data_IF_117974105518
#
_entry.id   IF_117974105518
#
_cell.length_a   1.000
_cell.length_b   1.000
_cell.length_c   1.000
_cell.angle_alpha   90.00
_cell.angle_beta   90.00
_cell.angle_gamma   90.00
#
_symmetry.space_group_name_H-M   'P 1'
#
loop_
_entity.id
_entity.type
_entity.pdbx_description
1 polymer ?
#
# COMPACT_ATOMS: atom_id res chain seq x y z
N UNK A 1 -1.32 -1.54 -4.95
CA UNK A 1 -1.80 0.13 -4.89
C UNK A 1 -0.93 0.55 -5.99
N UNK A 2 -0.53 1.13 -6.97
CA UNK A 2 -0.07 1.64 -7.97
C UNK A 2 0.88 3.14 -7.98
N UNK A 3 1.70 3.78 -7.84
CA UNK A 3 1.88 4.79 -7.57
C UNK A 3 2.78 5.66 -8.76
N UNK A 4 2.52 6.70 -9.42
CA UNK A 4 3.79 7.45 -9.98
C UNK A 4 3.34 9.00 -10.20
N UNK A 5 4.11 9.85 -10.50
CA UNK A 5 4.24 11.27 -10.32
C UNK A 5 3.01 11.62 -11.14
N UNK A 6 3.02 11.48 -12.73
CA UNK A 6 1.94 11.24 -13.32
C UNK A 6 0.45 10.74 -12.90
N UNK A 7 0.77 10.00 -12.13
CA UNK A 7 -0.56 9.00 -11.41
C UNK A 7 -1.16 10.01 -10.77
N UNK A 8 -0.54 10.32 -9.41
CA UNK A 8 -0.72 11.72 -8.30
C UNK A 8 -1.41 12.96 -9.34
N UNK A 9 -0.69 13.39 -10.84
CA UNK A 9 -1.71 14.61 -11.05
C UNK A 9 -2.58 14.24 -11.46
N UNK A 10 -2.61 13.07 -12.27
CA UNK A 10 -4.10 12.70 -12.61
C UNK A 10 -5.06 12.48 -11.34
N UNK A 11 -5.03 12.00 -10.35
CA UNK A 11 -5.84 11.78 -8.87
C UNK A 11 -6.29 13.49 -8.63
N UNK A 12 -5.20 14.19 -8.64
CA UNK A 12 -5.30 15.45 -8.06
C UNK A 12 -5.98 16.26 -9.03
N UNK A 13 -6.41 16.39 -10.49
CA UNK A 13 -6.89 16.83 -11.34
C UNK A 13 -8.42 16.22 -11.23
N UNK A 14 -8.79 15.02 -10.56
CA UNK A 14 -9.90 14.91 -10.12
C UNK A 14 -10.65 15.19 -9.04
N UNK A 15 -9.57 16.05 -8.12
CA UNK A 15 -10.11 16.71 -7.13
C UNK A 15 -9.85 15.93 -5.54
N UNK A 16 -8.90 15.09 -5.90
CA UNK A 16 -8.49 13.99 -4.66
C UNK A 16 -7.64 15.12 -3.91
N UNK A 17 -7.70 15.29 -2.74
CA UNK A 17 -6.10 15.90 -1.90
C UNK A 17 -5.45 15.04 -1.28
N UNK A 18 -5.52 13.67 -1.19
CA UNK A 18 -4.73 12.70 -0.58
C UNK A 18 -4.55 11.40 -1.43
N UNK A 19 -2.98 10.80 -1.67
CA UNK A 19 -2.91 10.01 -2.26
C UNK A 19 -2.52 8.58 -1.46
N UNK A 20 -2.59 7.65 -1.02
CA UNK A 20 -2.17 6.56 -0.11
C UNK A 20 -0.74 6.16 -1.46
N UNK A 21 0.51 5.54 -0.85
CA UNK A 21 1.47 4.99 -1.91
C UNK A 21 2.62 3.94 -1.22
N UNK A 22 3.31 3.41 -1.67
CA UNK A 22 4.02 2.66 -1.00
C UNK A 22 5.49 3.50 -0.36
N UNK A 23 5.93 3.55 0.69
CA UNK A 23 7.31 3.92 1.40
C UNK A 23 8.49 3.03 0.67
N UNK A 24 7.96 2.56 -0.44
CA UNK A 24 9.51 1.50 -1.32
C UNK A 24 10.92 2.62 -0.66
N UNK A 25 11.80 1.47 -0.52
CA UNK A 25 12.86 1.77 0.24
C UNK A 25 14.11 2.70 -1.39
N UNK A 26 13.91 2.03 -2.64
CA UNK A 26 14.60 3.16 -3.74
C UNK A 26 14.21 4.34 -4.17
N UNK A 27 12.77 4.61 -3.69
CA UNK A 27 12.25 5.65 -4.11
C UNK A 27 12.29 6.56 -2.38
N UNK A 28 12.54 6.39 -1.68
CA UNK A 28 12.76 7.42 -0.53
C UNK A 28 13.85 7.38 -0.31
N UNK A 29 15.04 6.61 -0.13
CA UNK A 29 16.14 6.41 -0.32
C UNK A 29 16.61 6.26 1.40
N UNK A 30 17.16 8.08 2.18
CA UNK A 30 17.52 8.02 2.93
C UNK A 30 16.27 9.22 3.92
N UNK A 31 14.91 9.45 3.10
CA UNK A 31 13.90 9.94 3.82
C UNK A 31 13.31 9.05 4.07
N UNK A 32 12.27 9.15 5.51
CA UNK A 32 11.38 8.29 5.95
C UNK A 32 9.99 8.16 5.68
N UNK A 33 9.29 7.22 5.30
CA UNK A 33 7.98 7.18 4.96
C UNK A 33 6.79 7.60 6.02
N UNK A 34 7.34 8.49 7.00
CA UNK A 34 6.59 8.55 8.11
C UNK A 34 6.95 10.12 8.43
N UNK A 35 6.13 10.60 7.15
CA UNK A 35 5.82 11.82 6.92
C UNK A 35 4.80 12.29 5.90
N UNK A 36 4.31 13.45 5.79
CA UNK A 36 3.22 13.73 4.72
C UNK A 36 4.14 14.32 3.39
N UNK A 37 4.54 14.10 2.39
CA UNK A 37 5.08 14.48 1.48
C UNK A 37 3.79 14.73 0.18
N UNK A 38 4.74 15.81 -0.68
CA UNK A 38 3.89 16.32 -1.89
C UNK A 38 4.02 15.63 -3.38
N UNK A 39 3.13 15.05 -4.27
CA UNK A 39 3.72 15.06 -5.55
C UNK A 39 4.12 16.09 -6.10
N UNK A 40 4.99 15.76 -6.92
CA UNK A 40 6.21 16.64 -7.69
C UNK A 40 5.52 17.23 -9.34
N UNK A 41 4.11 17.07 -9.59
CA UNK A 41 3.80 18.11 -10.31
C UNK A 41 3.00 18.72 -9.94
N UNK A 42 1.75 18.07 -9.13
CA UNK A 42 0.09 19.03 -8.33
C UNK A 42 0.68 18.26 -7.33
N UNK A 43 1.35 19.87 -6.43
CA UNK A 43 1.44 20.02 -4.72
C UNK A 43 0.31 20.05 -3.98
N UNK A 44 -1.03 20.49 -4.81
CA UNK A 44 -2.21 20.12 -3.82
C UNK A 44 -2.35 18.75 -3.80
N UNK A 45 -1.90 17.55 -3.78
CA UNK A 45 -2.17 16.43 -3.26
C UNK A 45 -0.90 15.94 -2.60
N UNK A 46 -1.38 15.68 -1.07
CA UNK A 46 -0.56 15.26 -0.02
C UNK A 46 -0.39 13.52 -0.68
N UNK A 47 0.96 13.55 -0.33
CA UNK A 47 0.78 11.47 -0.16
C UNK A 47 1.00 11.01 1.17
N UNK A 48 0.76 9.72 1.52
CA UNK A 48 0.74 9.22 3.04
C UNK A 48 1.58 7.98 2.26
N UNK A 49 2.74 7.60 3.04
CA UNK A 49 3.35 6.52 2.40
C UNK A 49 3.44 5.39 3.54
N UNK A 50 3.11 4.08 2.89
CA UNK A 50 3.36 2.96 3.76
C UNK A 50 4.58 3.04 4.30
N UNK A 51 4.56 2.64 6.14
CA UNK A 51 5.67 1.84 6.99
C UNK A 51 5.92 0.77 6.24
N UNK A 52 6.85 -0.02 5.21
CA UNK A 52 6.40 -1.46 4.67
C UNK A 52 7.01 -2.35 5.84
N UNK A 53 8.31 -1.94 6.80
CA UNK A 53 8.61 -2.07 8.21
C UNK A 53 7.59 -3.23 8.74
N UNK A 54 7.22 -1.85 9.37
CA UNK A 54 6.22 -2.16 10.66
C UNK A 54 4.57 -3.06 9.72
N UNK A 55 4.46 -2.71 8.83
CA UNK A 55 3.31 -2.84 7.88
C UNK A 55 3.24 -4.91 8.02
N UNK A 56 4.76 -4.67 7.45
CA UNK A 56 4.96 -6.42 6.85
C UNK A 56 5.15 -7.43 8.25
N UNK A 57 5.38 -6.81 9.62
CA UNK A 57 5.62 -7.47 10.75
C UNK A 57 4.30 -7.94 11.05
N UNK A 58 3.36 -7.22 11.04
CA UNK A 58 2.19 -7.45 11.13
C UNK A 58 1.53 -8.70 9.86
N UNK A 59 1.68 -8.31 8.32
CA UNK A 59 0.39 -8.99 7.56
C UNK A 59 1.43 -9.92 7.36
N UNK A 60 2.59 -9.73 7.64
CA UNK A 60 3.56 -11.12 7.20
C UNK A 60 4.18 -12.49 8.04
N UNK A 61 4.45 -11.52 9.22
CA UNK A 61 5.68 -12.13 10.02
C UNK A 61 4.45 -12.68 11.57
N UNK A 62 3.81 -12.14 11.35
CA UNK A 62 2.62 -12.12 12.96
C UNK A 62 2.91 -13.56 13.20
N UNK A 63 2.38 -14.57 12.24
CA UNK A 63 2.62 -16.03 12.96
C UNK A 63 3.44 -16.58 12.56
N UNK A 64 4.59 -15.69 11.90
CA UNK A 64 6.06 -16.70 11.64
C UNK A 64 7.11 -17.07 13.27
N UNK A 65 6.58 -18.24 13.19
CA UNK A 65 7.32 -19.03 14.82
C UNK A 65 8.93 -19.27 14.19
N UNK A 66 9.69 -18.84 13.17
CA UNK A 66 10.84 -18.75 13.06
C UNK A 66 11.47 -17.60 12.61
N UNK A 67 10.70 -16.55 12.53
CA UNK A 67 11.08 -14.94 12.76
C UNK A 67 11.79 -14.46 14.34
N UNK A 68 12.71 -14.34 14.48
CA UNK A 68 13.90 -14.14 15.56
C UNK A 68 13.29 -13.25 16.15
N UNK A 69 11.87 -12.35 16.37
CA UNK A 69 10.64 -11.08 17.04
C UNK A 69 9.38 -11.99 17.74
N UNK A 70 9.40 -13.08 16.74
CA UNK A 70 8.56 -14.10 17.43
C UNK A 70 8.68 -14.46 18.84
N UNK A 71 7.41 -13.92 19.61
CA UNK A 71 5.60 -13.69 19.22
C UNK A 71 5.82 -12.00 19.23
N UNK A 72 5.08 -11.90 18.50
CA UNK A 72 4.97 -10.12 18.29
C UNK A 72 3.92 -9.88 19.15
N UNK A 73 4.33 -8.92 20.86
CA UNK A 73 2.93 -8.46 21.42
C UNK A 73 2.82 -7.57 20.91
N UNK A 74 1.68 -6.47 22.04
CA UNK A 74 1.38 -5.46 22.02
C UNK A 74 2.00 -4.15 22.39
N UNK A 75 3.04 -4.37 23.37
CA UNK A 75 3.41 -3.76 23.91
C UNK A 75 4.87 -3.49 23.09
N UNK A 76 5.72 -4.89 22.40
CA UNK A 76 7.04 -4.84 21.92
C UNK A 76 6.26 -4.19 20.77
N UNK A 77 5.33 -4.08 20.16
CA UNK A 77 5.24 -3.69 18.49
C UNK A 77 4.84 -1.87 18.98
N UNK A 78 4.16 -1.40 19.97
CA UNK A 78 4.20 -0.32 20.94
C UNK A 78 4.94 0.68 20.90
N UNK A 79 5.99 -0.61 21.44
CA UNK A 79 8.06 0.53 21.85
C UNK A 79 8.20 0.55 20.23
N UNK A 80 8.17 -0.43 19.36
CA UNK A 80 9.00 0.12 17.79
C UNK A 80 8.08 1.23 17.28
N UNK A 81 6.50 0.70 17.33
CA UNK A 81 5.70 2.64 16.98
C UNK A 81 6.55 3.57 17.94
N UNK A 82 6.23 3.78 18.89
CA UNK A 82 6.57 4.98 19.30
C UNK A 82 8.49 5.22 19.08
N UNK A 83 9.22 4.77 18.92
CA UNK A 83 10.49 4.22 18.43
C UNK A 83 10.71 5.18 16.97
N UNK A 84 9.66 4.55 16.76
CA UNK A 84 9.60 4.78 14.55
C UNK A 84 9.15 6.18 14.76
N UNK A 85 8.77 6.89 15.54
CA UNK A 85 7.85 7.68 15.58
C UNK A 85 8.69 9.19 16.42
N UNK A 86 9.80 8.58 17.42
CA UNK A 86 10.02 9.61 18.09
C UNK A 86 11.05 10.73 17.63
N UNK A 87 11.00 10.65 16.04
CA UNK A 87 11.57 11.67 15.11
C UNK A 87 10.81 11.89 13.75
N UNK A 88 9.82 11.65 13.99
CA UNK A 88 8.98 11.74 12.79
C UNK A 88 7.63 11.75 13.10
N UNK A 89 6.55 12.34 11.90
CA UNK A 89 5.12 12.92 12.61
C UNK A 89 3.74 11.54 12.85
N UNK A 90 4.17 11.24 11.36
CA UNK A 90 3.00 9.98 11.35
C UNK A 90 3.26 8.65 10.64
N UNK A 91 2.69 7.65 11.16
CA UNK A 91 2.88 6.07 10.98
C UNK A 91 1.85 5.34 10.24
N UNK A 92 1.93 5.32 8.91
CA UNK A 92 0.97 4.74 8.05
C UNK A 92 0.87 2.89 8.44
N UNK A 93 0.43 2.19 8.53
CA UNK A 93 -0.02 0.84 8.70
C UNK A 93 -0.53 0.48 7.30
N UNK A 94 -0.32 -0.11 5.97
CA UNK A 94 -1.09 -0.40 5.48
C UNK A 94 -1.15 -1.89 5.48
N UNK A 95 -2.22 -3.03 4.86
CA UNK A 95 -2.05 -4.01 5.10
C UNK A 95 -3.14 -4.52 4.46
N UNK A 96 -3.40 -5.64 3.40
CA UNK A 96 -5.25 -6.52 3.37
C UNK A 96 -5.82 -6.56 4.32
N UNK A 97 -7.17 -6.71 4.14
CA UNK A 97 -8.11 -6.95 5.44
C UNK A 97 -7.68 -8.70 5.56
N UNK A 98 -7.37 -9.28 4.85
CA UNK A 98 -7.03 -10.81 4.81
C UNK A 98 -6.37 -11.17 5.84
N UNK A 99 -5.22 -10.20 6.02
CA UNK A 99 -4.38 -10.13 6.94
C UNK A 99 -4.93 -10.24 8.48
N UNK A 100 -6.42 -9.52 9.05
CA UNK A 100 -6.76 -10.50 9.79
C UNK A 100 -7.89 -10.87 9.92
N UNK A 101 -8.18 -12.57 10.82
CA UNK A 101 -8.62 -13.75 10.72
C UNK A 101 -8.53 -14.35 9.35
N UNK A 102 -7.70 -14.33 8.38
CA UNK A 102 -7.79 -15.13 7.57
C UNK A 102 -6.49 -15.63 7.25
N UNK A 103 -5.36 -14.61 7.10
CA UNK A 103 -3.90 -15.27 7.19
C UNK A 103 -3.80 -15.90 8.77
N UNK A 104 -3.78 -14.19 9.57
CA UNK A 104 -3.44 -14.85 10.84
C UNK A 104 -4.64 -14.85 11.66
N UNK A 105 -5.30 -16.26 11.85
CA UNK A 105 -6.46 -16.99 12.82
C UNK A 105 -6.99 -16.40 13.57
N UNK A 106 -7.77 -16.26 14.18
CA UNK A 106 -8.30 -16.25 15.68
C UNK A 106 -7.46 -17.03 16.64
N UNK A 107 -6.98 -18.05 16.69
CA UNK A 107 -6.06 -18.63 17.10
C UNK A 107 -4.53 -18.34 16.93
N UNK A 108 -4.19 -17.29 16.51
CA UNK A 108 -3.18 -16.70 16.13
C UNK A 108 -2.59 -15.61 17.72
N UNK A 109 -3.94 -15.15 17.77
CA UNK A 109 -3.94 -13.83 18.79
C UNK A 109 -3.72 -12.40 18.07
N UNK A 110 -4.53 -12.23 17.16
CA UNK A 110 -4.05 -11.23 16.31
C UNK A 110 -5.17 -10.16 16.49
N UNK A 111 -6.57 -10.63 17.00
CA UNK A 111 -7.50 -9.98 17.15
C UNK A 111 -6.94 -8.64 19.31
N UNK A 112 -6.33 -10.14 19.88
CA UNK A 112 -6.50 -9.65 20.81
C UNK A 112 -5.29 -8.50 20.97
N UNK A 113 -4.19 -8.89 19.88
CA UNK A 113 -2.95 -7.77 19.74
C UNK A 113 -3.24 -6.63 19.14
N UNK A 114 -4.01 -6.42 18.30
CA UNK A 114 -4.75 -5.02 17.59
C UNK A 114 -5.90 -4.20 18.79
N UNK A 115 -6.09 -5.44 19.57
CA UNK A 115 -7.03 -4.61 20.63
C UNK A 115 -5.98 -4.05 21.99
N UNK A 116 -5.20 -4.89 22.19
CA UNK A 116 -4.26 -3.89 22.78
C UNK A 116 -3.34 -3.24 22.34
N UNK A 117 -2.37 -3.26 20.83
CA UNK A 117 -2.19 -2.42 20.63
C UNK A 117 -2.68 -0.85 20.46
N UNK A 118 -4.10 -1.35 20.12
CA UNK A 118 -4.67 0.25 20.41
C UNK A 118 -5.25 1.00 21.53
N UNK A 119 -4.95 -0.07 22.74
CA UNK A 119 -5.06 0.52 24.16
C UNK A 119 -3.76 1.21 24.70
N UNK A 120 -2.49 0.34 24.47
CA UNK A 120 -1.71 0.97 24.94
C UNK A 120 -1.01 2.20 24.02
N UNK A 121 -0.97 2.11 22.62
CA UNK A 121 -0.68 3.77 22.01
C UNK A 121 -1.88 4.60 22.80
N UNK A 122 -2.98 4.64 22.90
CA UNK A 122 -3.75 5.73 23.60
C UNK A 122 -3.95 5.73 24.99
N UNK A 123 -2.86 5.19 25.72
CA UNK A 123 -2.14 5.28 27.11
C UNK A 123 -1.59 6.57 27.02
N UNK A 124 -0.80 6.76 26.24
CA UNK A 124 -0.38 8.23 25.94
C UNK A 124 -0.87 8.85 24.71
N UNK A 125 -1.35 10.45 25.79
CA UNK A 125 -1.66 11.31 24.86
C UNK A 125 -0.87 12.23 24.33
N UNK A 126 0.30 11.77 23.95
CA UNK A 126 1.24 12.08 22.68
C UNK A 126 0.85 11.82 21.31
N UNK A 127 -0.34 10.31 21.46
CA UNK A 127 -0.51 9.51 20.16
C UNK A 127 -1.38 9.45 20.35
N UNK A 128 -2.32 9.58 18.39
CA UNK A 128 -3.76 9.24 17.93
C UNK A 128 -3.40 8.53 17.27
N UNK A 129 -5.23 7.89 16.42
CA UNK A 129 -5.61 7.58 15.51
C UNK A 129 -6.09 8.63 14.91
N UNK A 130 -5.49 8.97 13.96
CA UNK A 130 -6.23 9.55 12.66
C UNK A 130 -6.55 9.50 11.47
N UNK A 131 -7.92 10.05 10.59
CA UNK A 131 -8.15 9.50 9.13
C UNK A 131 -7.37 9.95 8.53
N UNK A 132 -6.44 9.37 7.16
CA UNK A 132 -5.61 10.24 6.13
C UNK A 132 -6.18 11.66 5.97
N UNK A 133 -7.60 11.96 5.87
CA UNK A 133 -8.32 13.48 5.60
C UNK A 133 -7.50 14.37 6.89
N UNK A 134 -7.67 13.59 7.91
CA UNK A 134 -7.00 14.24 9.28
C UNK A 134 -5.36 14.32 9.29
N UNK A 135 -4.62 13.78 8.73
CA UNK A 135 -3.54 13.82 9.13
C UNK A 135 -2.92 14.77 8.37
N UNK A 136 -3.21 14.87 6.75
CA UNK A 136 -2.94 16.25 5.77
C UNK A 136 -3.34 17.55 6.53
N UNK A 137 -4.45 17.39 7.35
CA UNK A 137 -4.86 18.61 8.07
C UNK A 137 -4.13 19.13 9.21
N UNK A 138 -3.49 18.61 9.68
CA UNK A 138 -2.78 18.79 11.21
C UNK A 138 -1.32 18.70 10.84
N UNK A 139 -0.60 17.98 10.06
CA UNK A 139 0.88 18.10 9.63
C UNK A 139 1.08 18.65 8.26
N UNK A 140 1.89 19.43 8.42
CA UNK A 140 2.23 19.69 6.45
C UNK A 140 3.27 18.86 5.49
N UNK A 141 3.21 19.26 5.08
CA UNK A 141 4.59 18.27 3.97
C UNK A 141 5.76 18.12 4.28
N UNK A 142 6.31 17.50 4.51
CA UNK A 142 8.18 17.80 5.00
C UNK A 142 8.02 17.83 3.74
N UNK A 143 8.26 17.74 2.48
CA UNK A 143 8.65 17.14 1.16
C UNK A 143 8.31 17.42 0.06
N UNK A 144 8.51 17.30 -1.32
CA UNK A 144 8.04 16.80 -2.28
C UNK A 144 8.34 15.37 -2.66
N UNK A 145 8.09 14.38 -3.06
CA UNK A 145 8.72 13.48 -3.09
C UNK A 145 8.38 12.60 -4.82
N UNK A 146 9.63 13.02 -5.43
CA UNK A 146 9.65 12.56 -7.21
C UNK A 146 9.63 10.95 -7.00
N UNK A 147 8.98 10.14 -7.89
CA UNK A 147 8.00 8.70 -8.54
C UNK A 147 7.81 8.78 -9.70
N UNK A 148 9.46 8.92 -10.83
CA UNK A 148 9.22 9.38 -11.65
C UNK A 148 8.38 8.04 -12.67
N UNK A 149 9.00 7.03 -12.21
CA UNK A 149 8.62 5.52 -12.85
C UNK A 149 7.40 4.81 -11.78
N UNK A 150 6.59 4.06 -12.24
CA UNK A 150 5.50 3.25 -11.68
C UNK A 150 5.99 2.36 -10.31
N UNK A 151 5.55 2.63 -9.34
CA UNK A 151 5.89 1.74 -8.04
C UNK A 151 4.54 1.01 -7.38
N UNK A 152 4.90 0.05 -6.80
CA UNK A 152 3.98 -1.07 -6.32
C UNK A 152 4.13 -1.42 -4.86
N UNK A 153 3.38 -1.17 -3.73
CA UNK A 153 3.54 -2.24 -2.49
C UNK A 153 3.37 -3.91 -2.55
N UNK A 154 3.69 -4.10 -4.02
CA UNK A 154 3.74 -5.95 -3.99
C UNK A 154 5.10 -6.11 -4.95
N UNK A 155 4.85 -7.44 -4.27
CA UNK A 155 6.11 -8.09 -4.17
C UNK A 155 7.80 -7.26 -3.72
N UNK A 156 8.59 -8.01 -3.77
CA UNK A 156 10.07 -7.21 -3.10
C UNK A 156 10.74 -6.00 -4.03
N UNK A 157 10.23 -5.84 -5.40
CA UNK A 157 11.13 -5.18 -5.96
C UNK A 157 10.06 -3.91 -6.43
N UNK A 158 9.36 -3.67 -5.88
CA UNK A 158 8.18 -2.86 -5.57
C UNK A 158 7.87 -1.89 -7.03
N UNK A 159 8.03 -2.64 -8.13
CA UNK A 159 7.61 -2.41 -9.47
C UNK A 159 6.12 -2.49 -9.64
N UNK A 160 5.80 -2.71 -10.92
CA UNK A 160 4.43 -3.04 -11.83
C UNK A 160 5.25 -4.57 -12.19
N UNK A 161 5.92 -5.10 -12.29
CA UNK A 161 6.31 -6.67 -12.69
C UNK A 161 5.46 -7.28 -12.26
N UNK A 162 4.49 -7.27 -11.47
CA UNK A 162 3.53 -8.58 -10.95
C UNK A 162 2.23 -8.65 -11.83
N UNK A 163 2.22 -7.41 -12.21
CA UNK A 163 1.09 -7.13 -13.79
C UNK A 163 1.84 -6.46 -14.99
N UNK A 164 2.84 -6.75 -15.70
CA UNK A 164 3.62 -6.56 -16.78
C UNK A 164 4.89 -7.23 -16.61
N UNK A 165 5.27 -8.51 -16.39
CA UNK A 165 6.76 -8.85 -16.03
C UNK A 165 6.94 -9.58 -17.30
N UNK A 166 6.08 -10.42 -17.46
CA UNK A 166 6.15 -11.35 -18.71
C UNK A 166 5.08 -10.34 -19.90
N UNK A 167 5.53 -11.68 -21.57
CA UNK A 167 5.05 -11.14 -22.72
C UNK A 167 3.09 -11.64 -23.24
N UNK A 168 2.90 -12.74 -22.01
CA UNK A 168 1.63 -12.66 -21.66
C UNK A 168 0.67 -12.02 -20.88
N UNK A 169 1.25 -11.36 -19.91
CA UNK A 169 0.65 -10.13 -19.33
C UNK A 169 0.79 -8.88 -20.30
N UNK A 170 1.54 -8.89 -20.85
CA UNK A 170 2.28 -7.72 -21.35
C UNK A 170 1.03 -7.25 -23.02
N UNK A 171 0.83 -8.83 -23.48
CA UNK A 171 -0.26 -8.83 -24.98
C UNK A 171 -1.45 -9.04 -24.40
N UNK A 172 -2.05 -9.63 -23.01
CA UNK A 172 -3.46 -9.23 -22.68
C UNK A 172 -3.64 -7.60 -22.53
N UNK A 173 -2.38 -7.19 -21.87
CA UNK A 173 -2.77 -5.64 -22.32
C UNK A 173 -3.22 -4.77 -22.63
N UNK A 174 -2.12 -4.85 -23.74
CA UNK A 174 -1.97 -4.29 -25.05
C UNK A 174 -3.38 -4.65 -26.07
N UNK A 175 -3.83 -6.16 -25.62
CA UNK A 175 -5.00 -6.05 -26.57
C UNK A 175 -6.20 -5.70 -25.65
N UNK A 176 -6.73 -5.64 -24.29
CA UNK A 176 -7.13 -4.89 -23.80
C UNK A 176 -7.52 -2.97 -24.51
N UNK A 177 -6.23 -2.82 -24.33
CA UNK A 177 -6.28 -0.80 -24.72
C UNK A 177 -6.74 -1.27 -26.44
N UNK A 178 -6.57 -2.12 -27.01
CA UNK A 178 -6.63 -2.02 -28.25
C UNK A 178 -8.14 -1.64 -28.88
N UNK A 179 -9.05 -2.27 -27.85
CA UNK A 179 -10.21 -2.41 -28.26
C UNK A 179 -11.31 -1.38 -27.85
N UNK A 180 -10.30 -0.64 -26.44
CA UNK A 180 -11.27 0.55 -25.64
C UNK A 180 -12.11 1.65 -26.64
N UNK A 181 -11.33 1.72 -28.04
CA UNK A 181 -11.72 3.12 -29.26
C UNK A 181 -13.25 2.39 -29.26
N UNK A 182 -13.07 0.86 -29.92
CA UNK A 182 -13.94 0.50 -30.39
C UNK A 182 -15.68 0.07 -29.23
N UNK A 183 -15.37 -0.55 -28.52
CA UNK A 183 -16.24 -0.26 -26.89
C UNK A 183 -16.61 1.10 -26.91
N UNK A 184 -15.94 2.08 -26.94
CA UNK A 184 -16.26 3.36 -26.43
C UNK A 184 -17.29 3.51 -28.03
N UNK A 185 -16.88 3.70 -29.22
CA UNK A 185 -17.80 4.16 -30.17
C UNK A 185 -19.11 3.20 -30.32
N UNK A 186 -19.13 2.14 -29.51
CA UNK A 186 -20.43 1.23 -30.03
C UNK A 186 -21.45 1.70 -29.41
N UNK A 187 -21.38 2.35 -28.13
CA UNK A 187 -22.04 3.50 -27.04
C UNK A 187 -23.06 2.43 -26.55
N UNK A 188 -22.65 1.03 -26.33
CA UNK A 188 -23.42 -0.13 -25.22
C UNK A 188 -23.05 -0.26 -24.27
N UNK A 189 -24.04 -0.06 -23.24
CA UNK A 189 -23.71 -0.21 -21.50
C UNK A 189 -23.20 -1.60 -21.51
N UNK A 190 -23.57 -2.68 -21.77
CA UNK A 190 -23.38 -3.86 -21.32
C UNK A 190 -21.73 -4.29 -22.31
N UNK A 191 -21.82 -4.06 -23.11
CA UNK A 191 -20.29 -3.85 -23.40
C UNK A 191 -18.68 -3.13 -23.02
N UNK A 192 -19.68 -1.44 -22.45
CA UNK A 192 -19.07 -1.05 -21.74
C UNK A 192 -18.44 -1.28 -20.19
N UNK A 193 -19.75 -2.18 -19.18
CA UNK A 193 -19.28 -3.16 -18.71
C UNK A 193 -18.53 -3.92 -18.38
N UNK A 194 -18.84 -5.24 -19.71
CA UNK A 194 -17.55 -5.85 -19.31
C UNK A 194 -16.30 -5.84 -19.77
N UNK A 195 -15.62 -4.48 -20.55
CA UNK A 195 -14.90 -3.43 -21.23
C UNK A 195 -14.59 -3.29 -19.52
N UNK A 196 -14.95 -2.82 -18.72
CA UNK A 196 -14.78 -2.78 -17.02
C UNK A 196 -13.94 -3.65 -16.61
N UNK A 197 -15.04 -4.85 -16.13
CA UNK A 197 -14.16 -6.29 -15.73
C UNK A 197 -13.47 -6.52 -16.31
N UNK A 198 -12.84 -6.30 -17.40
CA UNK A 198 -11.76 -6.77 -17.84
C UNK A 198 -10.88 -6.04 -18.13
N UNK A 199 -10.78 -4.77 -17.53
CA UNK A 199 -9.83 -4.21 -17.04
C UNK A 199 -9.04 -4.17 -15.24
N UNK A 200 -9.90 -5.60 -14.66
CA UNK A 200 -10.07 -6.03 -12.99
C UNK A 200 -7.63 -6.32 -13.09
N UNK A 201 -7.25 -5.35 -12.43
CA UNK A 201 -5.58 -5.95 -11.79
C UNK A 201 -5.49 -7.75 -11.89
N UNK A 202 -6.39 -8.75 -11.38
CA UNK A 202 -6.50 -9.28 -10.75
C UNK A 202 -5.95 -10.42 -12.02
N UNK A 203 -6.63 -10.20 -13.17
CA UNK A 203 -6.77 -10.84 -14.69
C UNK A 203 -5.23 -11.12 -14.89
N UNK A 204 -3.99 -9.89 -15.00
CA UNK A 204 -3.16 -9.35 -15.24
C UNK A 204 -1.84 -10.16 -14.21
N UNK A 205 -2.40 -10.01 -12.79
CA UNK A 205 -1.33 -10.60 -11.49
C UNK A 205 -1.51 -12.17 -11.91
N UNK A 206 -2.57 -12.72 -12.23
CA UNK A 206 -2.79 -13.95 -12.14
C UNK A 206 -1.98 -14.90 -13.44
N UNK A 207 -1.39 -13.84 -14.75
CA UNK A 207 -0.79 -14.26 -15.57
C UNK A 207 0.87 -14.46 -15.72
N UNK A 208 0.83 -13.85 -13.82
CA UNK A 208 2.42 -13.68 -13.82
C UNK A 208 2.91 -15.18 -13.46
N UNK A 209 4.18 -15.35 -13.92
CA UNK A 209 5.07 -16.56 -14.25
C UNK A 209 6.20 -16.50 -12.83
N UNK A 210 6.19 -15.19 -11.89
CA UNK A 210 6.71 -15.51 -10.74
C UNK A 210 6.12 -16.43 -10.11
N UNK A 211 6.60 -17.20 -9.22
CA UNK A 211 6.14 -18.30 -8.05
C UNK A 211 5.77 -17.06 -7.01
N UNK A 212 4.40 -17.16 -6.37
CA UNK A 212 4.36 -16.94 -5.05
C UNK A 212 5.46 -17.48 -4.46
N UNK A 213 6.65 -16.47 -3.82
CA UNK A 213 6.86 -16.45 -2.29
C UNK A 213 6.08 -16.54 -0.90
N UNK A 214 4.74 -17.07 -1.34
CA UNK A 214 4.06 -17.59 -0.13
C UNK A 214 5.46 -18.73 0.44
N UNK A 215 5.84 -17.73 1.94
CA UNK A 215 6.79 -18.58 2.62
C UNK A 215 5.99 -19.52 3.51
N UNK A 216 6.32 -20.86 3.60
CA UNK A 216 5.88 -22.28 3.41
C UNK A 216 4.51 -22.21 4.86
N UNK A 217 3.61 -22.60 3.83
CA UNK A 217 2.31 -23.18 5.54
C UNK A 217 2.09 -24.90 4.64
N UNK A 218 3.38 -25.56 4.83
CA UNK A 218 3.36 -26.96 4.48
C UNK A 218 3.06 -27.53 6.32
#
# INVERSE_FOLDING_TARGET
MIYSDKIGERVAKLGFKTMLTDGAKHVLGWKSPNFVYKNPIDENLNLLLKNSKLSDDIAIRFSDRQWGEYPLTSEKYASWVKHSLAETEVLNLFMNYDVIGHYNRKESGIFDFLEYFVKNMMEDDEYQFLLPKEVVKKHSAKDVLPVPFPISWTDEERDITSWLGNELQKEAFNQLFRIQSIVKKKKNAELSDDYGRLQASEHFYHMRTKTLLYFGLS
#
